data_IF_835250775614
#
_entry.id   IF_835250775614
#
_cell.length_a   1.000
_cell.length_b   1.000
_cell.length_c   1.000
_cell.angle_alpha   90.00
_cell.angle_beta   90.00
_cell.angle_gamma   90.00
#
_symmetry.space_group_name_H-M   'P 1'
#
loop_
_entity.id
_entity.type
_entity.pdbx_description
1 polymer ?
#
# COMPACT_ATOMS: atom_id res chain seq x y z
N UNK A 1 -0.09 12.69 8.92
CA UNK A 1 0.59 12.01 9.80
C UNK A 1 0.21 10.42 9.30
N UNK A 2 0.68 9.41 9.49
CA UNK A 2 0.52 7.80 8.98
C UNK A 2 -0.64 7.45 10.05
N UNK A 3 -1.29 6.69 9.06
CA UNK A 3 -2.17 5.86 9.83
C UNK A 3 -1.50 4.47 10.71
N UNK A 4 -1.82 4.20 11.83
CA UNK A 4 -0.50 3.09 12.68
C UNK A 4 -1.51 2.60 13.45
N UNK A 5 -2.82 2.43 13.27
CA UNK A 5 -3.49 0.81 13.45
C UNK A 5 -4.73 0.41 12.33
N UNK A 6 -4.07 0.48 11.05
CA UNK A 6 -5.15 -0.06 10.39
C UNK A 6 -5.18 -1.48 10.84
N UNK A 7 -6.21 -2.53 10.77
CA UNK A 7 -6.58 -3.90 10.77
C UNK A 7 -7.09 -4.73 9.83
N UNK A 8 -6.38 -5.45 9.13
CA UNK A 8 -7.03 -6.18 8.15
C UNK A 8 -6.95 -8.19 8.35
N UNK A 9 -7.23 -8.33 9.52
CA UNK A 9 -7.10 -9.60 9.73
C UNK A 9 -8.55 -10.61 9.60
N UNK A 10 -9.60 -9.50 9.24
CA UNK A 10 -10.68 -9.94 9.16
C UNK A 10 -11.37 -9.29 7.70
N UNK A 11 -11.03 -9.37 6.87
CA UNK A 11 -11.85 -9.35 5.45
C UNK A 11 -12.90 -10.27 5.22
N UNK A 12 -13.60 -9.28 4.75
CA UNK A 12 -15.21 -9.76 4.22
C UNK A 12 -14.92 -10.01 2.52
N UNK A 13 -14.18 -11.44 2.38
CA UNK A 13 -13.93 -11.87 0.59
C UNK A 13 -15.26 -11.81 -0.13
N UNK A 14 -16.84 -11.84 0.58
CA UNK A 14 -17.86 -11.77 -0.23
C UNK A 14 -17.75 -10.10 -0.67
N UNK A 15 -17.72 -9.31 0.54
CA UNK A 15 -18.07 -7.93 0.44
C UNK A 15 -17.27 -7.15 -0.46
N UNK A 16 -15.69 -7.76 -0.58
CA UNK A 16 -14.79 -7.46 -1.64
C UNK A 16 -14.80 -7.52 -2.91
N UNK A 17 -15.21 -8.90 -3.02
CA UNK A 17 -16.11 -9.68 -4.12
C UNK A 17 -17.14 -9.02 -4.97
N UNK A 18 -17.86 -8.85 -4.30
CA UNK A 18 -19.46 -7.84 -4.77
C UNK A 18 -18.68 -6.72 -5.26
N UNK A 19 -17.47 -5.74 -4.45
CA UNK A 19 -17.49 -4.29 -5.14
C UNK A 19 -16.79 -4.41 -5.92
N UNK A 20 -15.38 -5.21 -6.07
CA UNK A 20 -14.67 -5.63 -7.39
C UNK A 20 -15.51 -6.11 -8.78
N UNK A 21 -16.34 -6.71 -7.97
CA UNK A 21 -17.14 -7.87 -9.71
C UNK A 21 -16.68 -8.87 -9.77
N UNK A 22 -16.02 -9.85 -8.62
CA UNK A 22 -15.61 -10.73 -8.80
C UNK A 22 -16.10 -12.12 -8.00
N UNK A 23 -15.97 -13.09 -7.93
CA UNK A 23 -16.52 -14.17 -6.92
C UNK A 23 -15.83 -14.45 -5.98
N UNK A 24 -16.10 -14.82 -4.49
CA UNK A 24 -15.31 -14.71 -3.40
C UNK A 24 -13.94 -15.84 -3.76
N UNK A 25 -14.53 -16.55 -4.26
CA UNK A 25 -13.33 -17.63 -4.52
C UNK A 25 -11.97 -17.47 -5.43
N UNK A 26 -12.57 -16.36 -5.64
CA UNK A 26 -10.94 -15.59 -6.59
C UNK A 26 -9.94 -14.42 -5.40
N UNK A 27 -10.79 -14.46 -4.45
CA UNK A 27 -9.82 -13.47 -3.85
C UNK A 27 -9.24 -13.50 -3.15
N UNK A 28 -8.61 -15.09 -2.85
CA UNK A 28 -7.62 -15.23 -2.42
C UNK A 28 -6.32 -15.50 -3.38
N UNK A 29 -6.26 -15.71 -4.47
CA UNK A 29 -5.35 -15.72 -5.56
C UNK A 29 -4.77 -13.85 -5.65
N UNK A 30 -5.83 -13.27 -5.42
CA UNK A 30 -5.61 -12.01 -6.01
C UNK A 30 -5.22 -11.33 -4.73
N UNK A 31 -5.58 -11.81 -3.06
CA UNK A 31 -4.63 -11.07 -1.91
C UNK A 31 -3.15 -12.06 -2.02
N UNK A 32 -2.95 -13.47 -2.55
CA UNK A 32 -1.69 -13.40 -2.75
C UNK A 32 -0.63 -13.16 -3.91
N UNK A 33 -1.32 -12.62 -4.57
CA UNK A 33 -0.78 -11.41 -6.10
C UNK A 33 -0.34 -10.12 -5.40
N UNK A 34 -1.31 -9.74 -4.71
CA UNK A 34 -1.39 -8.44 -3.70
C UNK A 34 -0.03 -8.37 -3.23
N UNK A 35 -0.03 -9.43 -2.05
CA UNK A 35 0.99 -9.69 -0.78
C UNK A 35 2.70 -9.63 -1.97
N UNK A 36 2.80 -10.69 -2.70
CA UNK A 36 3.90 -10.67 -3.38
C UNK A 36 4.64 -9.36 -4.14
N UNK A 37 3.48 -8.56 -4.61
CA UNK A 37 3.92 -7.43 -5.54
C UNK A 37 4.07 -5.74 -4.35
N UNK A 38 3.33 -6.23 -3.25
CA UNK A 38 3.42 -5.10 -2.36
C UNK A 38 4.74 -5.41 -1.52
N UNK A 39 5.06 -6.82 -1.24
CA UNK A 39 6.86 -6.85 -1.05
C UNK A 39 7.49 -6.23 -1.48
N UNK A 40 7.64 -6.38 -2.93
CA UNK A 40 8.82 -6.13 -3.99
C UNK A 40 8.69 -4.14 -3.99
N UNK A 41 7.52 -3.62 -4.02
CA UNK A 41 6.94 -2.38 -4.07
C UNK A 41 7.63 -1.61 -2.55
N UNK A 42 7.47 -2.22 -1.59
CA UNK A 42 7.91 -2.14 0.13
C UNK A 42 9.63 -1.23 0.13
N UNK A 43 9.88 -2.94 -0.35
CA UNK A 43 11.40 -2.60 -0.71
C UNK A 43 12.14 -1.39 -1.37
N UNK A 44 11.55 -1.61 -2.98
CA UNK A 44 11.97 -0.19 -3.62
C UNK A 44 11.93 1.19 -3.26
N UNK A 45 11.14 1.12 -1.92
CA UNK A 45 10.12 2.40 -1.92
C UNK A 45 11.40 2.41 -0.58
N UNK A 46 11.63 1.75 0.63
CA UNK A 46 12.97 1.60 1.38
C UNK A 46 13.96 2.11 1.01
N UNK A 47 14.46 1.75 -0.58
CA UNK A 47 15.44 1.92 -0.75
C UNK A 47 15.30 3.71 -1.45
N UNK A 48 14.63 3.93 -1.50
CA UNK A 48 14.19 4.99 -2.33
C UNK A 48 14.43 6.43 -0.84
N UNK A 49 14.22 5.71 0.05
CA UNK A 49 13.88 6.83 1.52
C UNK A 49 15.03 7.48 1.90
N UNK A 50 16.26 6.74 2.01
CA UNK A 50 17.17 7.69 2.24
C UNK A 50 18.03 8.55 1.37
N UNK A 51 17.75 8.59 0.31
CA UNK A 51 18.76 9.09 -0.40
C UNK A 51 17.67 10.00 -1.18
N UNK A 52 16.29 10.22 -0.20
CA UNK A 52 15.54 11.43 -0.71
C UNK A 52 14.82 11.23 -2.61
N UNK A 53 15.23 9.78 -2.98
CA UNK A 53 14.99 9.72 -4.55
C UNK A 53 13.49 10.33 -4.81
N UNK A 54 12.98 10.97 -5.16
CA UNK A 54 11.78 12.09 -5.43
C UNK A 54 11.15 10.82 -6.48
N UNK A 55 11.85 10.59 -7.98
CA UNK A 55 11.07 10.07 -8.76
C UNK A 55 10.88 8.65 -8.26
N UNK A 56 11.71 7.87 -7.44
CA UNK A 56 11.58 6.54 -7.07
C UNK A 56 10.22 6.65 -6.19
N UNK A 57 10.30 7.62 -5.13
CA UNK A 57 9.41 7.56 -4.47
C UNK A 57 7.96 7.83 -4.89
N UNK A 58 7.55 9.00 -5.75
CA UNK A 58 6.72 8.85 -6.61
C UNK A 58 6.15 7.82 -7.36
N UNK A 59 6.86 6.93 -8.29
CA UNK A 59 6.48 5.82 -8.92
C UNK A 59 6.71 4.85 -8.14
N UNK A 60 6.91 4.64 -6.84
CA UNK A 60 6.52 2.97 -6.19
C UNK A 60 5.28 2.97 -5.24
N UNK A 61 5.31 4.46 -5.08
CA UNK A 61 3.81 4.64 -3.84
C UNK A 61 2.90 4.77 -5.30
N UNK A 62 2.61 5.57 -6.30
CA UNK A 62 1.83 5.19 -7.48
C UNK A 62 1.05 3.68 -7.57
N UNK A 63 2.04 3.01 -7.51
CA UNK A 63 1.99 1.63 -7.84
C UNK A 63 1.67 1.05 -6.48
N UNK A 64 2.27 1.14 -5.15
CA UNK A 64 0.99 1.00 -4.11
C UNK A 64 -0.07 1.03 -4.21
N UNK A 65 -0.47 2.46 -4.55
CA UNK A 65 -2.06 3.35 -4.24
C UNK A 65 -2.87 2.38 -5.15
N UNK A 66 -2.13 2.12 -6.50
CA UNK A 66 -3.07 0.99 -7.76
C UNK A 66 -3.54 -0.40 -7.05
N UNK A 67 -2.58 -0.87 -6.44
CA UNK A 67 -2.46 -2.29 -5.87
C UNK A 67 -3.19 -2.28 -4.79
N UNK A 68 -3.13 -1.30 -3.54
CA UNK A 68 -4.24 -1.09 -2.61
C UNK A 68 -5.72 -0.78 -3.00
N UNK A 69 -5.68 0.06 -3.64
CA UNK A 69 -7.35 0.43 -4.78
C UNK A 69 -7.74 -0.58 -4.92
N UNK A 70 -7.07 -1.47 -6.07
CA UNK A 70 -7.74 -2.77 -6.47
C UNK A 70 -8.38 -4.06 -5.52
N UNK A 71 -8.02 -3.77 -4.35
CA UNK A 71 -8.80 -4.57 -3.23
C UNK A 71 -9.37 -4.21 -2.10
N UNK A 72 -9.18 -2.86 -2.60
CA UNK A 72 -10.53 -1.45 -0.91
C UNK A 72 -9.34 -1.43 -0.14
N UNK A 73 -7.96 -1.68 0.41
CA UNK A 73 -7.22 -1.42 1.25
C UNK A 73 -6.99 -0.05 1.31
N UNK A 74 -8.09 0.82 2.20
CA UNK A 74 -8.17 2.25 2.16
C UNK A 74 -7.12 2.79 2.72
N UNK A 75 -6.61 2.88 3.63
CA UNK A 75 -5.22 2.98 5.01
C UNK A 75 -4.24 3.04 4.14
N UNK A 76 -4.23 1.73 3.28
CA UNK A 76 -2.86 1.70 2.38
C UNK A 76 -3.08 2.46 1.22
N UNK A 77 -3.85 2.79 0.68
CA UNK A 77 -4.07 3.37 -0.44
C UNK A 77 -4.41 4.98 0.22
N UNK A 78 -4.56 5.73 1.12
CA UNK A 78 -4.36 7.03 1.42
C UNK A 78 -3.39 7.19 2.44
N UNK A 79 -2.16 6.36 2.55
CA UNK A 79 -0.69 6.38 2.67
C UNK A 79 0.06 6.41 1.98
N UNK A 80 -0.20 5.62 0.70
CA UNK A 80 0.44 5.61 -0.83
C UNK A 80 0.24 7.20 -1.44
N UNK A 81 -0.98 7.28 -1.53
CA UNK A 81 -1.18 8.58 -2.35
C UNK A 81 -0.34 9.66 -1.29
N UNK A 82 -0.80 10.02 -0.09
CA UNK A 82 0.35 10.94 0.78
C UNK A 82 2.06 10.71 0.03
N UNK A 83 2.54 9.91 0.27
CA UNK A 83 3.76 9.42 -0.06
C UNK A 83 3.87 10.45 -1.74
N UNK A 84 3.10 10.18 -2.51
CA UNK A 84 3.27 9.80 -4.05
C UNK A 84 3.04 11.39 -4.30
N UNK A 85 2.18 12.46 -3.34
CA UNK A 85 2.41 13.63 -3.95
C UNK A 85 3.21 14.48 -3.02
N UNK A 86 3.65 14.33 -1.73
CA UNK A 86 5.15 14.64 -0.72
C UNK A 86 6.37 14.54 -2.13
N UNK A 87 6.78 13.41 -3.00
CA UNK A 87 7.33 13.30 -3.50
C UNK A 87 7.36 13.78 -4.97
N UNK A 88 6.23 13.63 -5.42
CA UNK A 88 5.80 14.77 -6.77
C UNK A 88 6.16 16.29 -6.44
N UNK A 89 5.81 17.05 -5.28
CA UNK A 89 6.21 18.52 -4.91
C UNK A 89 7.82 18.22 -3.84
N UNK A 90 8.47 17.16 -4.23
CA UNK A 90 9.50 17.15 -3.70
C UNK A 90 10.20 17.50 -2.51
N UNK A 91 9.09 16.86 -1.68
CA UNK A 91 9.10 17.79 -0.21
C UNK A 91 9.85 17.23 1.23
N UNK A 92 11.17 17.32 1.14
CA UNK A 92 12.08 16.67 2.01
C UNK A 92 11.54 16.84 3.45
N UNK A 93 10.73 17.49 3.86
CA UNK A 93 10.28 17.51 5.50
C UNK A 93 9.64 16.37 5.15
N UNK A 94 8.12 15.92 4.62
CA UNK A 94 7.82 14.96 4.40
C UNK A 94 7.88 13.41 5.11
N UNK A 95 7.46 13.06 6.17
CA UNK A 95 7.88 11.51 6.92
C UNK A 95 8.01 10.27 6.57
N UNK A 96 8.98 9.81 5.13
CA UNK A 96 8.87 8.93 4.08
C UNK A 96 9.12 7.79 4.70
N UNK A 97 9.34 7.66 5.90
CA UNK A 97 9.96 6.67 6.65
C UNK A 97 8.42 5.69 7.65
N UNK A 98 8.06 6.85 8.49
CA UNK A 98 7.06 6.39 8.78
C UNK A 98 5.77 6.04 8.00
N UNK A 99 5.50 6.97 6.85
CA UNK A 99 4.51 6.25 5.92
C UNK A 99 4.86 5.00 5.75
N UNK A 100 6.47 4.74 5.00
CA UNK A 100 6.68 3.69 4.36
C UNK A 100 6.36 2.40 5.84
N UNK A 101 7.00 2.50 6.99
CA UNK A 101 6.82 1.30 8.03
C UNK A 101 5.16 1.26 8.08
N UNK A 102 4.22 2.30 8.37
CA UNK A 102 2.85 2.32 8.59
C UNK A 102 2.08 1.11 7.44
N UNK A 103 2.68 1.68 6.31
CA UNK A 103 2.39 0.86 4.88
C UNK A 103 2.40 -0.56 5.37
N UNK A 104 3.42 -0.78 5.58
CA UNK A 104 4.13 -2.31 5.70
C UNK A 104 3.57 -2.75 7.08
N UNK A 105 3.43 -1.95 8.08
CA UNK A 105 2.51 -2.81 9.17
C UNK A 105 1.32 -2.81 9.08
N UNK A 106 0.54 -2.56 8.08
CA UNK A 106 -0.65 -2.63 7.97
C UNK A 106 -0.45 -3.95 7.25
N UNK A 107 0.40 -4.24 5.93
CA UNK A 107 0.15 -5.21 5.23
C UNK A 107 0.18 -7.10 5.97
N UNK A 108 1.13 -6.62 7.10
CA UNK A 108 1.39 -7.54 7.81
C UNK A 108 0.23 -8.21 8.78
N UNK A 109 -0.70 -7.32 8.69
CA UNK A 109 -2.36 -7.73 9.23
C UNK A 109 -2.86 -8.79 8.13
N UNK A 110 -2.83 -8.57 7.26
CA UNK A 110 -3.30 -9.46 6.24
C UNK A 110 -2.66 -10.69 6.77
N UNK A 111 -4.42 -11.71 6.80
CA UNK A 111 -4.40 -13.18 6.94
C UNK A 111 -4.74 -13.82 5.49
N UNK A 112 -3.73 -14.85 5.19
CA UNK A 112 -4.63 -15.58 3.90
C UNK A 112 -5.04 -16.76 4.89
#
# INVERSE_FOLDING_TARGET
MPITNPNYDKLDYEKMAETIGLKAKHIPVLMGSFLEESAKILARLESAVEPLDFESLKLESHSMKGSAGNLLFKEIYEMAKEIEIAAEESDASFPYKAYHDAIKDAISTIKL
#
